data_IF_530793924673
#
_entry.id   IF_530793924673
#
_cell.length_a   1.000
_cell.length_b   1.000
_cell.length_c   1.000
_cell.angle_alpha   90.00
_cell.angle_beta   90.00
_cell.angle_gamma   90.00
#
_symmetry.space_group_name_H-M   'P 1'
#
loop_
_entity.id
_entity.type
_entity.pdbx_description
1 polymer ?
#
# COMPACT_ATOMS: atom_id res chain seq x y z
N UNK A 1 -89.62 29.92 -55.65
CA UNK A 1 -88.19 29.56 -55.32
C UNK A 1 -88.88 28.53 -53.97
N UNK A 2 -88.66 27.45 -54.74
CA UNK A 2 -89.29 26.59 -53.56
C UNK A 2 -88.08 25.24 -53.08
N UNK A 3 -88.25 25.26 -52.01
CA UNK A 3 -87.72 23.68 -51.34
C UNK A 3 -86.39 23.65 -51.42
N UNK A 4 -85.43 24.55 -50.71
CA UNK A 4 -84.53 24.45 -50.14
C UNK A 4 -84.58 24.10 -48.76
N UNK A 5 -83.41 23.04 -47.84
CA UNK A 5 -83.78 22.81 -46.66
C UNK A 5 -82.17 23.49 -45.89
N UNK A 6 -82.44 24.54 -45.23
CA UNK A 6 -81.37 24.82 -44.20
C UNK A 6 -80.64 23.92 -44.44
N UNK A 7 -79.18 23.95 -43.77
CA UNK A 7 -78.32 23.32 -43.37
C UNK A 7 -78.59 23.31 -41.76
N UNK A 8 -78.10 22.33 -41.01
CA UNK A 8 -78.27 22.14 -39.09
C UNK A 8 -77.76 23.42 -38.87
N UNK A 9 -78.00 23.47 -37.79
CA UNK A 9 -77.17 25.09 -37.36
C UNK A 9 -75.82 24.46 -36.47
N UNK A 10 -75.54 23.06 -36.18
CA UNK A 10 -74.48 22.38 -35.76
C UNK A 10 -73.35 22.83 -37.17
N UNK A 11 -74.21 22.62 -38.20
CA UNK A 11 -73.25 22.52 -40.34
C UNK A 11 -72.79 23.84 -40.35
N UNK A 12 -74.33 24.66 -39.92
CA UNK A 12 -73.68 26.55 -40.28
C UNK A 12 -72.59 26.82 -39.19
N UNK A 13 -72.35 26.09 -37.85
CA UNK A 13 -71.20 26.98 -37.27
C UNK A 13 -70.24 26.30 -38.11
N UNK A 14 -70.28 25.00 -38.05
CA UNK A 14 -68.37 24.18 -37.95
C UNK A 14 -68.45 24.92 -39.95
N UNK A 15 -69.16 25.23 -40.81
CA UNK A 15 -68.82 26.32 -41.88
C UNK A 15 -68.04 27.09 -41.70
N UNK A 16 -69.13 27.94 -40.87
CA UNK A 16 -68.11 29.24 -40.35
C UNK A 16 -67.48 29.51 -39.76
N UNK A 17 -67.13 28.19 -38.98
CA UNK A 17 -65.73 28.60 -38.12
C UNK A 17 -64.55 27.73 -39.31
N UNK A 18 -64.90 27.06 -39.60
CA UNK A 18 -64.08 26.67 -40.93
C UNK A 18 -63.86 27.76 -42.19
N UNK A 19 -64.25 28.71 -41.90
CA UNK A 19 -64.07 29.90 -42.86
C UNK A 19 -63.97 30.98 -42.50
N UNK A 20 -64.04 31.08 -41.09
CA UNK A 20 -63.00 32.25 -40.28
C UNK A 20 -64.22 33.61 -40.44
N UNK A 21 -65.68 33.41 -40.59
CA UNK A 21 -66.54 34.63 -41.07
C UNK A 21 -66.45 35.40 -39.66
N UNK A 22 -65.98 34.51 -38.19
CA UNK A 22 -66.21 35.70 -36.98
C UNK A 22 -67.30 35.44 -36.43
N UNK A 23 -67.26 35.51 -35.17
CA UNK A 23 -68.86 34.71 -34.49
C UNK A 23 -70.06 35.41 -34.40
N UNK A 24 -70.23 36.61 -34.74
CA UNK A 24 -71.72 37.65 -34.74
C UNK A 24 -72.54 36.91 -36.02
N UNK A 25 -71.48 36.62 -37.34
CA UNK A 25 -72.07 35.98 -38.53
C UNK A 25 -72.52 34.58 -37.99
N UNK A 26 -71.50 33.74 -37.57
CA UNK A 26 -72.00 32.55 -36.97
C UNK A 26 -73.14 32.60 -36.37
N UNK A 27 -73.63 33.39 -35.37
CA UNK A 27 -74.63 33.47 -34.66
C UNK A 27 -75.73 34.16 -35.42
N UNK A 28 -75.97 34.88 -36.18
CA UNK A 28 -77.15 35.01 -37.45
C UNK A 28 -77.18 34.21 -38.09
N UNK A 29 -76.13 33.17 -38.12
CA UNK A 29 -76.42 32.01 -39.09
C UNK A 29 -76.82 30.86 -38.41
N UNK A 30 -76.78 30.38 -36.95
CA UNK A 30 -77.51 29.70 -35.87
C UNK A 30 -78.96 30.27 -36.26
N UNK A 31 -79.55 31.49 -36.22
CA UNK A 31 -80.33 31.75 -35.72
C UNK A 31 -81.39 31.57 -37.19
N UNK A 32 -80.97 31.66 -38.32
CA UNK A 32 -81.37 31.03 -39.15
C UNK A 32 -81.63 29.77 -39.56
N UNK A 33 -81.17 29.00 -38.99
CA UNK A 33 -80.93 27.87 -38.92
C UNK A 33 -82.41 27.15 -38.15
N UNK A 34 -83.13 27.59 -37.44
CA UNK A 34 -84.42 27.06 -36.58
C UNK A 34 -84.25 27.26 -35.29
N UNK A 35 -83.08 28.07 -34.64
CA UNK A 35 -82.35 27.67 -33.09
C UNK A 35 -83.12 29.38 -33.02
N UNK A 36 -83.84 29.93 -31.85
CA UNK A 36 -84.20 31.44 -31.41
C UNK A 36 -83.26 31.73 -31.19
N UNK A 37 -83.28 33.45 -31.53
CA UNK A 37 -82.15 34.48 -31.62
C UNK A 37 -81.69 34.51 -29.99
N UNK A 38 -82.11 34.42 -29.26
CA UNK A 38 -81.85 34.50 -27.67
C UNK A 38 -81.18 33.33 -27.38
N UNK A 39 -81.02 32.03 -27.84
CA UNK A 39 -80.27 30.88 -27.79
C UNK A 39 -79.16 30.67 -28.83
N UNK A 40 -79.19 31.69 -29.61
CA UNK A 40 -78.05 31.12 -30.47
C UNK A 40 -76.67 31.75 -30.21
N UNK A 41 -76.66 32.40 -28.77
CA UNK A 41 -75.08 32.35 -28.25
C UNK A 41 -74.92 31.19 -27.39
N UNK A 42 -75.96 30.79 -27.08
CA UNK A 42 -75.66 30.05 -25.81
C UNK A 42 -75.37 28.23 -26.86
N UNK A 43 -75.78 28.41 -27.54
CA UNK A 43 -75.86 26.87 -28.91
C UNK A 43 -74.31 27.16 -29.60
N UNK A 44 -73.66 28.23 -29.72
CA UNK A 44 -72.54 28.66 -30.30
C UNK A 44 -71.34 27.73 -28.93
N UNK A 45 -71.43 28.35 -28.03
CA UNK A 45 -70.83 28.30 -26.58
C UNK A 45 -71.08 26.60 -26.77
N UNK A 46 -72.39 26.03 -26.35
CA UNK A 46 -72.59 24.69 -26.46
C UNK A 46 -71.88 23.90 -27.22
N UNK A 47 -71.66 24.42 -28.53
CA UNK A 47 -71.22 23.48 -29.64
C UNK A 47 -69.73 23.48 -30.23
N UNK A 48 -69.01 25.11 -29.19
CA UNK A 48 -67.78 24.66 -29.35
C UNK A 48 -67.12 24.04 -28.37
N UNK A 49 -65.80 23.60 -28.79
CA UNK A 49 -64.83 22.37 -28.58
C UNK A 49 -64.10 22.93 -26.48
N UNK A 50 -64.99 22.62 -25.83
CA UNK A 50 -64.16 22.68 -24.58
C UNK A 50 -62.98 21.99 -24.64
N UNK A 51 -61.84 22.58 -23.60
CA UNK A 51 -60.72 21.95 -23.45
C UNK A 51 -61.02 20.47 -22.62
N UNK A 52 -60.17 19.88 -22.87
CA UNK A 52 -60.20 17.78 -22.11
C UNK A 52 -59.84 18.18 -20.63
N UNK A 53 -60.43 16.87 -20.06
CA UNK A 53 -60.60 17.43 -18.49
C UNK A 53 -59.25 17.69 -17.80
N UNK A 54 -57.91 16.66 -18.72
CA UNK A 54 -56.70 16.35 -18.70
C UNK A 54 -55.97 17.84 -18.28
N UNK A 55 -56.56 18.96 -19.60
CA UNK A 55 -55.85 20.30 -19.66
C UNK A 55 -56.37 21.05 -18.61
N UNK A 56 -57.36 20.70 -18.01
CA UNK A 56 -57.79 21.80 -17.19
C UNK A 56 -57.63 21.15 -15.56
N UNK A 57 -57.27 19.90 -15.66
CA UNK A 57 -56.08 19.62 -14.38
C UNK A 57 -55.21 20.16 -14.23
N UNK A 58 -54.57 19.57 -15.38
CA UNK A 58 -53.15 20.64 -15.38
C UNK A 58 -52.87 22.42 -15.31
N UNK A 59 -53.75 22.93 -15.64
CA UNK A 59 -53.97 23.94 -15.69
C UNK A 59 -54.39 24.57 -14.36
N UNK A 60 -55.16 23.98 -13.91
CA UNK A 60 -55.35 24.36 -12.44
C UNK A 60 -54.36 23.93 -11.41
N UNK A 61 -53.73 22.40 -11.22
CA UNK A 61 -52.62 21.85 -10.58
C UNK A 61 -51.13 23.32 -10.95
N UNK A 62 -51.52 24.42 -11.90
CA UNK A 62 -50.13 25.27 -12.04
C UNK A 62 -50.72 26.37 -11.12
N UNK A 63 -52.23 26.44 -11.10
CA UNK A 63 -52.56 27.58 -10.71
C UNK A 63 -52.74 27.64 -9.10
N UNK A 64 -53.20 26.46 -9.19
CA UNK A 64 -53.77 26.26 -7.20
C UNK A 64 -53.75 24.68 -7.39
N UNK A 65 -52.32 24.26 -6.41
CA UNK A 65 -52.38 22.61 -6.48
C UNK A 65 -53.44 21.80 -5.67
N UNK A 66 -54.13 22.73 -4.88
CA UNK A 66 -55.39 22.16 -4.15
C UNK A 66 -56.49 21.82 -4.35
N UNK A 67 -56.62 22.55 -5.88
CA UNK A 67 -57.52 21.95 -7.10
C UNK A 67 -59.12 22.68 -6.56
N UNK A 68 -59.06 23.58 -5.72
CA UNK A 68 -60.12 24.65 -5.40
C UNK A 68 -61.43 24.36 -6.31
N UNK A 69 -60.57 24.66 -7.49
CA UNK A 69 -61.90 25.33 -8.57
C UNK A 69 -62.07 24.14 -9.16
N UNK A 70 -61.74 22.91 -9.49
CA UNK A 70 -61.72 22.30 -10.58
C UNK A 70 -63.22 21.48 -10.53
N UNK A 71 -64.29 21.21 -9.75
CA UNK A 71 -64.92 20.63 -9.48
C UNK A 71 -65.95 22.02 -10.31
N UNK A 72 -66.05 23.39 -10.24
CA UNK A 72 -66.67 23.97 -11.21
C UNK A 72 -66.23 24.12 -12.31
N UNK A 73 -64.74 23.54 -13.03
CA UNK A 73 -64.49 23.70 -14.12
C UNK A 73 -64.66 22.79 -14.94
N UNK A 74 -64.67 21.19 -14.34
CA UNK A 74 -65.29 20.10 -14.70
C UNK A 74 -66.97 20.64 -15.40
N UNK A 75 -67.75 20.83 -14.03
CA UNK A 75 -68.99 20.85 -14.57
C UNK A 75 -69.49 21.54 -16.17
N UNK A 76 -68.52 22.70 -16.15
CA UNK A 76 -68.66 23.71 -17.03
C UNK A 76 -68.66 22.66 -18.78
N UNK A 77 -67.33 21.67 -18.55
CA UNK A 77 -67.06 20.66 -19.87
C UNK A 77 -68.01 19.86 -19.80
N UNK A 78 -69.28 19.66 -18.79
CA UNK A 78 -70.06 18.02 -18.78
C UNK A 78 -70.00 17.22 -18.39
N UNK A 79 -68.89 17.22 -17.02
CA UNK A 79 -68.80 16.44 -16.51
C UNK A 79 -69.67 16.49 -14.91
N UNK A 80 -70.27 14.95 -14.79
CA UNK A 80 -71.30 14.67 -13.60
C UNK A 80 -70.40 15.15 -12.37
N UNK A 81 -70.82 15.65 -11.38
CA UNK A 81 -70.76 15.79 -10.31
C UNK A 81 -69.86 14.91 -9.43
N UNK A 82 -70.83 13.76 -9.39
CA UNK A 82 -70.65 12.50 -8.90
C UNK A 82 -69.39 11.72 -9.71
N UNK A 83 -68.20 12.52 -10.24
CA UNK A 83 -67.19 12.34 -10.78
C UNK A 83 -65.76 13.21 -10.55
N UNK A 84 -66.09 14.35 -10.02
CA UNK A 84 -65.61 15.39 -9.88
C UNK A 84 -64.33 15.04 -8.41
N UNK A 85 -64.76 13.62 -7.69
CA UNK A 85 -63.91 13.25 -6.25
C UNK A 85 -63.04 12.46 -7.31
N UNK A 86 -63.47 11.79 -8.00
CA UNK A 86 -62.56 11.17 -9.24
C UNK A 86 -60.98 11.65 -9.63
N UNK A 87 -61.57 12.71 -10.43
CA UNK A 87 -60.73 13.43 -10.87
C UNK A 87 -59.79 14.36 -10.42
N UNK A 88 -60.56 14.64 -9.28
CA UNK A 88 -59.36 15.37 -7.83
C UNK A 88 -58.56 14.51 -7.66
N UNK A 89 -58.42 12.73 -7.40
CA UNK A 89 -57.79 11.72 -6.78
C UNK A 89 -57.12 11.92 -8.54
N UNK A 90 -57.30 11.67 -9.45
CA UNK A 90 -56.45 11.47 -10.53
C UNK A 90 -55.51 12.03 -10.95
N UNK A 91 -55.73 13.34 -10.57
CA UNK A 91 -55.04 14.38 -10.33
C UNK A 91 -53.67 14.34 -10.31
N UNK A 92 -53.55 13.72 -8.92
CA UNK A 92 -52.21 13.66 -7.91
C UNK A 92 -51.64 12.50 -8.45
N UNK A 93 -50.34 12.62 -8.81
CA UNK A 93 -49.14 11.19 -9.72
C UNK A 93 -49.19 10.64 -8.16
N UNK A 94 -48.66 9.24 -8.81
CA UNK A 94 -48.37 8.37 -8.26
C UNK A 94 -47.00 7.92 -8.58
N UNK A 95 -45.86 8.17 -8.12
CA UNK A 95 -44.35 7.81 -8.83
C UNK A 95 -44.55 6.32 -9.51
N UNK A 96 -43.75 6.19 -10.94
CA UNK A 96 -43.48 4.84 -11.62
C UNK A 96 -43.19 3.78 -10.42
N UNK A 97 -43.34 2.32 -10.85
CA UNK A 97 -43.40 1.58 -9.69
C UNK A 97 -41.34 1.48 -9.87
N UNK A 98 -40.75 1.53 -10.36
CA UNK A 98 -39.44 1.70 -10.51
C UNK A 98 -38.43 2.82 -9.82
N UNK A 99 -39.08 3.90 -10.02
CA UNK A 99 -39.29 5.06 -8.77
C UNK A 99 -39.38 4.42 -7.19
N UNK A 100 -40.65 3.99 -7.16
CA UNK A 100 -40.46 3.51 -6.02
C UNK A 100 -39.81 2.39 -5.15
N UNK A 101 -39.43 1.98 -6.04
CA UNK A 101 -38.11 0.33 -5.59
C UNK A 101 -36.97 1.39 -5.81
N UNK A 102 -36.85 2.43 -6.56
CA UNK A 102 -35.46 3.03 -5.91
C UNK A 102 -35.30 3.45 -4.39
N UNK A 103 -36.73 4.57 -4.38
CA UNK A 103 -36.68 5.15 -2.91
C UNK A 103 -36.72 3.79 -2.03
N UNK A 104 -37.02 3.11 -1.94
CA UNK A 104 -36.86 2.11 -1.02
C UNK A 104 -36.08 1.02 -0.57
N UNK A 105 -35.06 1.35 -2.20
CA UNK A 105 -33.74 0.33 -1.94
C UNK A 105 -33.20 1.58 -0.97
N UNK A 106 -33.33 3.12 -1.17
CA UNK A 106 -32.55 4.21 -1.33
C UNK A 106 -32.95 4.47 0.78
N UNK A 107 -33.79 3.71 0.97
CA UNK A 107 -34.13 4.12 2.51
C UNK A 107 -35.18 5.17 2.73
N UNK A 108 -35.90 5.87 1.75
CA UNK A 108 -36.44 7.07 1.47
C UNK A 108 -38.03 6.36 2.50
N UNK A 109 -38.21 5.64 2.38
CA UNK A 109 -39.55 5.06 3.51
C UNK A 109 -39.18 4.66 4.67
N UNK A 110 -37.88 4.54 5.10
CA UNK A 110 -37.74 4.36 6.69
C UNK A 110 -36.84 5.49 7.30
N UNK A 111 -37.81 6.20 8.00
CA UNK A 111 -37.54 7.64 8.88
C UNK A 111 -36.27 7.99 9.04
N UNK A 112 -35.68 6.58 10.14
CA UNK A 112 -34.79 6.69 11.06
C UNK A 112 -33.25 6.20 10.43
N UNK A 113 -33.55 5.57 9.27
CA UNK A 113 -32.24 5.66 8.37
C UNK A 113 -32.34 6.46 7.74
N UNK A 114 -33.52 7.76 7.24
CA UNK A 114 -32.91 8.73 5.91
C UNK A 114 -32.89 9.98 6.31
N UNK A 115 -33.04 9.77 8.23
CA UNK A 115 -32.25 10.71 9.65
C UNK A 115 -31.25 10.80 9.55
N UNK A 116 -30.86 9.34 9.61
CA UNK A 116 -29.19 8.97 10.11
C UNK A 116 -28.45 9.29 8.95
N UNK A 117 -28.68 9.66 7.49
CA UNK A 117 -28.14 9.62 6.41
C UNK A 117 -28.58 11.26 5.89
N UNK A 118 -29.08 11.97 7.01
CA UNK A 118 -29.15 13.32 6.51
C UNK A 118 -29.90 13.18 4.52
N UNK A 119 -30.75 12.45 4.02
CA UNK A 119 -31.39 12.11 2.91
C UNK A 119 -32.69 13.70 2.50
N UNK A 120 -32.96 14.01 3.67
CA UNK A 120 -34.39 15.42 3.66
C UNK A 120 -33.42 16.54 3.50
N UNK A 121 -32.36 16.53 4.43
CA UNK A 121 -31.65 17.75 4.31
C UNK A 121 -31.28 18.70 2.91
N UNK A 122 -31.11 19.84 2.87
CA UNK A 122 -31.66 20.82 1.85
C UNK A 122 -32.28 21.00 0.78
N UNK A 123 -33.47 20.29 1.20
CA UNK A 123 -35.14 19.85 0.28
C UNK A 123 -35.37 21.79 0.44
N UNK A 124 -35.56 21.84 -1.77
CA UNK A 124 -35.30 23.17 -1.77
C UNK A 124 -36.76 23.36 -1.55
N UNK A 125 -37.26 24.75 -0.92
CA UNK A 125 -39.02 24.74 -1.07
C UNK A 125 -39.93 24.73 -2.69
N UNK A 126 -38.67 25.49 -3.41
CA UNK A 126 -39.29 25.41 -4.70
C UNK A 126 -39.28 24.06 -5.68
N UNK A 127 -38.84 22.76 -5.07
CA UNK A 127 -38.68 21.87 -5.45
C UNK A 127 -40.30 21.17 -5.61
N UNK A 128 -40.66 21.77 -4.08
CA UNK A 128 -42.39 21.47 -3.26
C UNK A 128 -43.16 22.13 -4.35
N UNK A 129 -42.93 23.86 -4.78
CA UNK A 129 -43.71 23.65 -5.15
C UNK A 129 -44.05 23.84 -6.55
N UNK A 130 -42.79 23.07 -7.19
CA UNK A 130 -43.06 22.87 -8.96
C UNK A 130 -43.38 21.32 -9.09
N UNK A 131 -42.89 20.59 -7.85
CA UNK A 131 -43.56 19.36 -7.41
C UNK A 131 -45.25 18.96 -7.57
N UNK A 132 -45.91 20.18 -6.96
CA UNK A 132 -47.16 20.09 -6.78
C UNK A 132 -48.03 20.81 -7.28
N UNK A 133 -47.51 21.65 -8.34
CA UNK A 133 -47.95 22.08 -10.06
C UNK A 133 -48.12 21.02 -11.19
N UNK A 134 -47.07 19.86 -10.58
CA UNK A 134 -47.58 18.69 -11.31
C UNK A 134 -47.73 17.63 -10.79
N UNK A 135 -48.36 17.87 -10.03
CA UNK A 135 -49.09 17.19 -9.10
C UNK A 135 -48.70 16.21 -8.29
N UNK A 136 -47.75 15.92 -8.03
CA UNK A 136 -46.76 15.35 -7.37
C UNK A 136 -46.89 16.28 -5.33
N UNK A 137 -47.34 15.00 -4.96
CA UNK A 137 -47.49 15.26 -3.45
C UNK A 137 -46.25 16.14 -3.01
N UNK A 138 -45.96 16.75 -1.62
CA UNK A 138 -44.62 17.32 -0.88
C UNK A 138 -44.18 15.67 -0.46
N UNK A 139 -44.78 14.78 0.21
CA UNK A 139 -44.45 13.15 0.69
C UNK A 139 -43.32 12.87 -0.53
N UNK A 140 -43.90 12.81 -2.13
CA UNK A 140 -43.43 12.48 -2.76
C UNK A 140 -42.19 13.03 -3.54
N UNK A 141 -42.63 14.41 -3.05
CA UNK A 141 -41.09 15.41 -3.52
C UNK A 141 -40.09 14.80 -2.93
N UNK A 142 -40.34 15.16 -1.26
CA UNK A 142 -39.18 15.04 -0.39
C UNK A 142 -38.66 13.49 -0.61
N UNK A 143 -39.13 12.17 -1.34
CA UNK A 143 -39.28 11.01 -0.94
C UNK A 143 -37.69 11.40 -2.67
N UNK A 144 -38.50 11.49 -3.22
CA UNK A 144 -37.57 11.46 -4.80
C UNK A 144 -36.27 12.29 -4.25
N UNK A 145 -36.26 13.67 -3.54
CA UNK A 145 -35.44 14.16 -2.70
C UNK A 145 -34.48 13.08 -2.31
N UNK A 146 -34.44 12.10 -1.01
CA UNK A 146 -34.36 11.55 -0.24
C UNK A 146 -33.16 10.76 -0.80
N UNK A 147 -33.71 9.84 -2.29
CA UNK A 147 -33.54 8.92 -3.20
C UNK A 147 -32.66 9.81 -4.28
N UNK A 148 -32.34 10.82 -4.11
CA UNK A 148 -31.40 11.71 -5.14
C UNK A 148 -30.08 11.08 -4.96
N UNK A 149 -29.58 11.04 -3.93
CA UNK A 149 -28.07 11.52 -3.43
C UNK A 149 -27.06 9.92 -3.85
N UNK A 150 -25.71 10.93 -4.57
CA UNK A 150 -24.72 9.69 -4.95
C UNK A 150 -24.23 9.17 -3.60
N UNK A 151 -24.42 8.34 -3.54
CA UNK A 151 -23.64 7.60 -2.32
C UNK A 151 -22.51 6.83 -2.53
N UNK A 152 -21.26 6.91 -1.35
CA UNK A 152 -19.87 6.27 -1.74
C UNK A 152 -20.10 5.07 -2.37
N UNK A 153 -18.70 4.94 -3.42
CA UNK A 153 -18.67 3.34 -3.97
C UNK A 153 -18.63 1.98 -2.92
N UNK A 154 -18.29 1.10 -3.06
CA UNK A 154 -18.19 -0.27 -2.36
C UNK A 154 -16.86 -0.14 -2.03
N UNK A 155 -15.79 0.29 -2.85
CA UNK A 155 -14.21 0.83 -2.57
C UNK A 155 -13.90 1.94 -1.75
N UNK A 156 -15.04 2.56 -1.72
CA UNK A 156 -14.97 4.19 -0.37
C UNK A 156 -15.33 3.72 0.67
N UNK A 157 -16.37 2.65 0.70
CA UNK A 157 -16.66 1.95 1.31
C UNK A 157 -15.91 1.18 2.39
N UNK A 158 -15.19 0.39 1.41
CA UNK A 158 -13.67 -0.75 2.21
C UNK A 158 -12.59 0.59 3.13
N UNK A 159 -12.45 1.66 1.98
CA UNK A 159 -11.39 2.15 2.50
C UNK A 159 -11.92 3.26 3.87
N UNK A 160 -13.37 3.70 4.18
CA UNK A 160 -13.71 3.91 5.63
C UNK A 160 -13.57 3.02 6.55
N UNK A 161 -13.80 1.92 5.83
CA UNK A 161 -14.13 0.75 7.17
C UNK A 161 -12.73 0.22 7.29
N UNK A 162 -11.37 0.04 6.64
CA UNK A 162 -10.14 0.00 6.83
C UNK A 162 -9.82 0.90 7.94
N UNK A 163 -9.75 2.09 7.66
CA UNK A 163 -9.16 3.64 8.19
C UNK A 163 -10.64 3.79 9.87
N UNK A 164 -10.94 2.98 10.47
CA UNK A 164 -12.08 3.22 11.50
C UNK A 164 -13.28 3.97 11.25
N UNK A 165 -13.25 4.23 10.28
CA UNK A 165 -14.66 5.62 10.46
C UNK A 165 -16.08 4.59 10.27
N UNK A 166 -16.23 3.84 9.81
CA UNK A 166 -17.58 3.08 9.90
C UNK A 166 -17.09 1.85 10.19
N UNK A 167 -18.12 1.60 11.10
CA UNK A 167 -18.21 -0.69 11.61
C UNK A 167 -18.68 -1.26 10.14
N UNK A 168 -18.63 -2.52 10.08
CA UNK A 168 -19.47 -3.88 9.32
C UNK A 168 -20.62 -3.10 8.89
N UNK A 169 -21.35 -2.93 10.25
CA UNK A 169 -22.73 -2.76 10.21
C UNK A 169 -23.14 -1.85 9.37
N UNK A 170 -22.15 -0.51 9.16
CA UNK A 170 -22.54 0.47 8.70
C UNK A 170 -21.93 0.05 6.92
N UNK A 171 -21.37 -0.23 6.37
CA UNK A 171 -20.57 -0.56 4.85
C UNK A 171 -22.05 -1.65 4.53
N UNK A 172 -22.50 -2.53 5.88
CA UNK A 172 -23.86 -3.44 5.16
C UNK A 172 -24.99 -2.55 4.87
N UNK A 173 -25.04 -1.42 5.60
CA UNK A 173 -26.29 -0.76 5.10
C UNK A 173 -26.02 0.16 4.07
N UNK A 174 -24.51 0.74 3.48
CA UNK A 174 -24.16 1.68 2.63
C UNK A 174 -24.43 0.16 1.20
N UNK A 175 -23.93 -0.82 1.50
CA UNK A 175 -23.84 -2.07 0.22
C UNK A 175 -25.36 -2.37 0.19
N UNK A 176 -26.31 -2.15 0.86
CA UNK A 176 -27.75 -2.05 1.10
C UNK A 176 -28.44 -1.13 0.08
N UNK A 177 -28.03 0.38 0.56
CA UNK A 177 -28.32 1.42 -0.44
C UNK A 177 -27.48 1.41 -2.00
N UNK A 178 -26.73 0.74 -1.69
CA UNK A 178 -26.09 0.73 -3.29
C UNK A 178 -26.29 -0.67 -3.95
N UNK A 179 -28.00 -1.06 -3.53
CA UNK A 179 -28.75 -2.54 -4.63
C UNK A 179 -27.49 -3.33 -4.60
N UNK A 180 -27.11 -3.46 -3.58
CA UNK A 180 -26.25 -5.03 -3.48
C UNK A 180 -26.80 -6.00 -3.02
N UNK A 181 -27.55 -7.24 -3.38
CA UNK A 181 -28.01 -8.45 -3.19
C UNK A 181 -27.75 -8.67 -1.73
N UNK A 182 -28.64 -9.16 -1.08
CA UNK A 182 -28.09 -9.49 0.38
C UNK A 182 -26.92 -10.88 0.10
N UNK A 183 -26.90 -11.75 -0.54
CA UNK A 183 -25.96 -12.97 -0.73
C UNK A 183 -25.01 -12.14 -1.10
N UNK A 184 -24.08 -11.12 -1.68
CA UNK A 184 -22.79 -10.88 -2.38
C UNK A 184 -22.41 -9.55 -0.96
N UNK A 185 -23.01 -9.00 -0.08
CA UNK A 185 -22.48 -8.21 0.68
C UNK A 185 -21.66 -9.01 1.80
N UNK A 186 -21.70 -9.75 2.57
CA UNK A 186 -20.42 -10.46 3.14
C UNK A 186 -19.49 -10.68 2.63
N UNK A 187 -19.91 -11.59 1.34
CA UNK A 187 -18.87 -11.77 0.25
C UNK A 187 -17.72 -10.78 0.17
N UNK A 188 -18.29 -9.96 -0.45
CA UNK A 188 -17.95 -8.51 -0.93
C UNK A 188 -16.88 -8.08 0.76
N UNK A 189 -17.40 -8.24 1.47
CA UNK A 189 -17.46 -7.52 2.46
C UNK A 189 -15.51 -8.09 3.25
N UNK A 190 -15.48 -9.68 3.07
CA UNK A 190 -14.60 -10.26 3.60
C UNK A 190 -13.58 -10.01 2.49
N UNK A 191 -13.45 -9.78 1.61
CA UNK A 191 -12.56 -9.72 0.20
C UNK A 191 -12.20 -7.80 -0.18
N UNK A 192 -12.83 -7.27 1.27
CA UNK A 192 -12.29 -5.55 1.48
C UNK A 192 -11.06 -5.55 1.76
N UNK A 193 -10.47 -6.61 2.71
CA UNK A 193 -8.99 -6.64 3.51
C UNK A 193 -8.40 -7.07 2.68
N UNK A 194 -7.11 -6.41 2.51
CA UNK A 194 -6.06 -6.76 1.64
C UNK A 194 -4.97 -8.59 2.03
N UNK A 195 -4.92 -8.97 0.65
CA UNK A 195 -4.32 -10.08 1.83
C UNK A 195 -3.04 -10.23 1.42
N UNK A 196 -1.84 -10.82 2.30
CA UNK A 196 -1.02 -10.99 2.63
C UNK A 196 0.57 -10.90 1.23
N UNK A 197 1.23 -9.84 1.27
CA UNK A 197 1.71 -9.94 -0.02
C UNK A 197 2.95 -11.41 0.14
N UNK A 198 3.16 -11.61 -1.32
CA UNK A 198 3.61 -12.56 -1.94
C UNK A 198 5.59 -12.55 -1.26
N UNK A 199 5.72 -11.27 -1.01
CA UNK A 199 7.37 -11.21 0.23
C UNK A 199 6.92 -11.38 1.20
N UNK A 200 6.01 -10.81 1.99
CA UNK A 200 5.57 -10.45 3.34
C UNK A 200 5.29 -12.45 3.82
N UNK A 201 4.33 -13.02 3.08
CA UNK A 201 4.08 -14.45 3.02
C UNK A 201 5.95 -15.05 2.75
N UNK A 202 6.60 -15.19 2.07
CA UNK A 202 8.34 -15.48 2.11
C UNK A 202 8.97 -14.90 3.80
N UNK A 203 8.71 -13.68 3.44
CA UNK A 203 9.18 -13.27 5.26
C UNK A 203 8.96 -14.12 6.21
N UNK A 204 7.54 -14.32 6.57
CA UNK A 204 6.47 -14.75 7.71
C UNK A 204 6.96 -16.29 7.58
N UNK A 205 6.85 -16.42 6.80
CA UNK A 205 7.42 -18.24 6.94
C UNK A 205 8.87 -18.25 7.15
N UNK A 206 9.81 -17.65 6.56
CA UNK A 206 11.29 -17.91 6.89
C UNK A 206 11.34 -17.49 8.25
N UNK A 207 10.45 -16.68 9.09
CA UNK A 207 10.36 -16.39 10.18
C UNK A 207 9.82 -16.88 11.22
N UNK A 208 9.65 -17.93 11.08
CA UNK A 208 8.41 -19.07 11.26
C UNK A 208 7.13 -18.62 12.03
N UNK A 209 6.47 -17.70 11.46
CA UNK A 209 4.76 -16.97 11.58
C UNK A 209 4.02 -18.11 10.74
N UNK A 210 4.60 -18.42 9.46
CA UNK A 210 3.20 -19.20 8.65
C UNK A 210 3.87 -20.07 9.00
N UNK A 211 2.81 -21.15 8.48
CA UNK A 211 3.34 -22.72 8.16
C UNK A 211 3.20 -23.08 6.90
N UNK A 212 4.20 -24.34 6.05
CA UNK A 212 3.61 -24.46 4.87
C UNK A 212 2.57 -24.55 4.46
N UNK A 213 1.33 -24.92 5.31
CA UNK A 213 0.08 -25.16 4.55
C UNK A 213 -0.36 -23.04 4.14
N UNK A 214 -0.31 -22.95 5.46
CA UNK A 214 -0.44 -21.68 5.16
C UNK A 214 -0.06 -20.48 4.21
N UNK A 215 1.02 -21.09 3.92
CA UNK A 215 1.89 -20.41 2.79
C UNK A 215 1.11 -20.46 1.29
N UNK A 216 1.17 -22.28 1.27
CA UNK A 216 0.22 -22.74 0.26
C UNK A 216 -1.12 -21.68 0.06
N UNK A 217 -1.81 -21.82 1.05
CA UNK A 217 -3.22 -21.12 1.54
C UNK A 217 -3.18 -19.54 0.78
N UNK A 218 -2.22 -19.04 1.53
CA UNK A 218 -1.93 -17.38 0.70
C UNK A 218 -1.36 -17.35 -0.55
N UNK A 219 -1.11 -17.94 -1.25
CA UNK A 219 -0.85 -18.07 -2.40
C UNK A 219 -2.04 -18.98 -3.42
N UNK A 220 -3.35 -19.67 -2.54
CA UNK A 220 -4.33 -19.71 -3.01
C UNK A 220 -5.38 -18.55 -3.60
N UNK A 221 -5.40 -17.67 -2.39
CA UNK A 221 -5.89 -16.38 -2.03
C UNK A 221 -5.48 -15.61 -3.07
N UNK A 222 -3.81 -15.51 -3.49
CA UNK A 222 -3.79 -14.69 -4.54
C UNK A 222 -3.87 -15.01 -6.12
N UNK A 223 -4.68 -15.99 -5.88
CA UNK A 223 -5.79 -16.51 -7.35
C UNK A 223 -4.80 -17.13 -8.04
N UNK A 224 -3.49 -17.97 -7.47
CA UNK A 224 -2.88 -18.85 -8.36
C UNK A 224 -3.71 -19.97 -8.14
N UNK A 225 -3.81 -20.82 -9.49
CA UNK A 225 -4.22 -22.38 -9.75
C UNK A 225 -3.29 -22.71 -8.14
N UNK A 226 -3.80 -24.20 -8.17
CA UNK A 226 -2.98 -25.45 -7.19
C UNK A 226 -1.97 -25.37 -7.45
N UNK A 227 -1.68 -25.93 -8.88
CA UNK A 227 -0.30 -26.34 -9.23
C UNK A 227 0.93 -25.12 -9.23
N UNK A 228 0.78 -24.22 -9.34
CA UNK A 228 1.59 -23.08 -9.40
C UNK A 228 1.48 -22.52 -7.63
N UNK A 229 0.02 -22.30 -6.98
CA UNK A 229 0.27 -22.58 -5.37
C UNK A 229 1.55 -23.26 -4.56
N UNK A 230 1.15 -24.34 -5.22
CA UNK A 230 2.04 -25.69 -4.89
C UNK A 230 3.67 -25.62 -4.81
N UNK A 231 4.10 -24.56 -6.69
CA UNK A 231 5.32 -24.42 -7.02
C UNK A 231 5.81 -23.23 -6.38
N UNK A 232 5.06 -22.36 -5.81
CA UNK A 232 5.32 -20.61 -4.95
C UNK A 232 5.63 -21.20 -3.36
N UNK A 233 4.98 -22.76 -2.85
CA UNK A 233 5.46 -22.88 -1.72
C UNK A 233 6.72 -23.46 -1.33
N UNK A 234 6.90 -24.69 -2.68
CA UNK A 234 8.21 -25.01 -2.43
C UNK A 234 9.12 -24.31 -2.83
N UNK A 235 9.01 -23.41 -3.75
CA UNK A 235 10.64 -22.26 -3.95
C UNK A 235 10.42 -21.59 -2.32
N UNK A 236 9.44 -21.23 -1.73
CA UNK A 236 9.02 -19.88 -0.61
C UNK A 236 9.80 -21.08 0.65
N UNK A 237 10.06 -22.69 0.75
CA UNK A 237 10.33 -23.62 1.39
C UNK A 237 12.09 -23.30 0.83
N UNK A 238 12.00 -23.82 0.04
CA UNK A 238 13.74 -23.67 0.11
C UNK A 238 14.41 -22.48 -0.32
N UNK A 239 13.89 -21.40 -0.29
CA UNK A 239 14.59 -20.43 -0.03
C UNK A 239 14.04 -19.28 1.74
N UNK A 240 13.52 -20.67 2.07
CA UNK A 240 13.89 -20.44 3.40
C UNK A 240 14.97 -21.31 4.71
N UNK A 241 15.59 -21.72 3.68
CA UNK A 241 16.14 -22.97 4.25
C UNK A 241 17.65 -21.91 4.49
N UNK A 242 18.17 -22.15 5.83
CA UNK A 242 19.63 -22.05 5.96
C UNK A 242 20.31 -22.10 4.72
N UNK A 243 21.03 -21.12 4.30
CA UNK A 243 22.54 -21.74 3.55
C UNK A 243 22.94 -22.41 4.38
N UNK A 244 23.22 -23.62 4.70
CA UNK A 244 24.25 -23.96 5.36
C UNK A 244 25.34 -23.09 5.07
N UNK A 245 26.67 -22.90 5.78
CA UNK A 245 27.35 -22.12 5.73
C UNK A 245 28.28 -22.42 4.92
N UNK A 246 27.92 -22.11 3.80
CA UNK A 246 28.62 -22.69 2.29
C UNK A 246 30.14 -22.73 2.64
N UNK A 247 30.99 -23.65 2.89
CA UNK A 247 32.72 -23.63 3.14
C UNK A 247 32.92 -23.03 1.43
N UNK A 248 33.32 -21.66 1.93
CA UNK A 248 33.75 -21.02 1.26
C UNK A 248 35.15 -21.60 0.26
N UNK A 249 35.22 -21.45 -0.81
CA UNK A 249 37.34 -21.68 -1.24
C UNK A 249 38.20 -20.72 -0.57
N UNK A 250 37.83 -19.91 0.04
CA UNK A 250 38.50 -19.45 1.32
C UNK A 250 38.87 -20.65 2.42
N UNK A 251 37.71 -20.34 2.45
CA UNK A 251 37.66 -22.05 3.73
C UNK A 251 38.65 -22.85 4.12
N UNK A 252 38.23 -23.83 2.69
CA UNK A 252 39.34 -24.66 2.14
C UNK A 252 40.94 -24.77 1.68
N UNK A 253 41.02 -23.64 1.28
CA UNK A 253 42.43 -23.19 1.05
C UNK A 253 42.98 -22.20 2.24
N UNK A 254 42.18 -22.06 3.06
CA UNK A 254 42.85 -21.88 4.37
C UNK A 254 43.13 -23.09 5.63
N UNK A 255 42.26 -23.52 5.55
CA UNK A 255 42.16 -24.99 6.29
C UNK A 255 43.42 -26.34 5.48
N UNK A 256 43.76 -25.98 4.19
CA UNK A 256 44.77 -26.83 3.49
C UNK A 256 46.19 -25.94 4.32
N UNK A 257 46.15 -24.76 4.12
CA UNK A 257 47.09 -23.85 4.44
C UNK A 257 47.71 -23.92 5.66
N UNK A 258 46.95 -23.81 6.95
CA UNK A 258 47.16 -24.25 8.05
C UNK A 258 47.24 -25.74 8.39
N UNK A 259 47.30 -27.00 7.46
CA UNK A 259 47.52 -28.43 7.30
C UNK A 259 46.15 -28.94 8.61
N UNK A 260 45.21 -28.82 8.31
CA UNK A 260 43.88 -29.20 9.09
C UNK A 260 43.28 -29.91 7.84
N UNK A 261 44.05 -29.99 6.71
CA UNK A 261 43.33 -31.29 5.26
C UNK A 261 44.36 -31.06 4.81
N UNK A 262 44.64 -32.42 3.75
CA UNK A 262 45.47 -32.46 2.90
C UNK A 262 45.23 -32.08 1.72
N UNK A 263 45.93 -31.97 0.14
CA UNK A 263 46.00 -31.87 -0.56
C UNK A 263 44.88 -32.20 -1.84
N UNK A 264 45.10 -33.61 -1.23
CA UNK A 264 43.54 -34.60 -1.43
C UNK A 264 42.75 -33.92 -1.24
N UNK A 265 42.07 -34.34 -0.06
CA UNK A 265 41.08 -33.49 0.13
C UNK A 265 40.69 -32.18 0.25
N UNK A 266 41.53 -31.06 -0.15
CA UNK A 266 41.47 -30.21 -0.48
C UNK A 266 41.05 -30.03 -2.12
N UNK A 267 41.73 -30.42 -2.45
CA UNK A 267 41.56 -30.41 -4.17
C UNK A 267 39.42 -31.56 -4.31
N UNK A 268 39.51 -32.27 -3.72
CA UNK A 268 38.26 -32.93 -3.75
C UNK A 268 36.99 -31.95 -3.17
N UNK A 269 37.59 -31.56 -2.06
CA UNK A 269 35.99 -30.59 -1.89
C UNK A 269 36.00 -29.11 -2.65
N UNK A 270 37.84 -28.72 -4.09
CA UNK A 270 36.84 -28.22 -4.66
C UNK A 270 36.38 -28.21 -6.16
N UNK A 271 36.81 -29.45 -6.56
CA UNK A 271 35.94 -29.99 -6.91
C UNK A 271 34.44 -30.75 -6.96
N UNK A 272 34.06 -30.65 -5.99
CA UNK A 272 32.54 -30.76 -5.53
C UNK A 272 31.64 -29.35 -5.25
N UNK A 273 32.81 -28.40 -5.42
CA UNK A 273 32.33 -26.99 -5.83
C UNK A 273 32.08 -26.68 -7.29
N UNK A 274 32.58 -27.49 -7.72
CA UNK A 274 32.87 -27.22 -9.62
C UNK A 274 34.14 -26.75 -9.95
N UNK A 275 35.29 -26.41 -9.12
CA UNK A 275 36.33 -26.09 -9.30
C UNK A 275 36.88 -27.23 -10.89
N UNK A 276 37.17 -26.55 -11.98
CA UNK A 276 37.90 -27.21 -12.74
C UNK A 276 39.38 -27.37 -12.45
N UNK A 277 39.22 -28.44 -12.86
CA UNK A 277 41.13 -29.32 -12.51
C UNK A 277 42.22 -28.57 -12.91
N UNK A 278 42.59 -27.56 -13.69
CA UNK A 278 43.44 -26.32 -13.98
C UNK A 278 43.49 -25.09 -12.72
N UNK A 279 42.25 -25.18 -12.70
CA UNK A 279 42.36 -23.88 -11.47
C UNK A 279 42.33 -24.29 -10.12
N UNK A 280 41.99 -25.30 -9.54
CA UNK A 280 41.90 -26.03 -8.39
C UNK A 280 43.42 -26.19 -8.18
N UNK A 281 44.04 -27.07 -9.33
CA UNK A 281 45.76 -27.35 -9.00
C UNK A 281 46.48 -26.02 -9.27
N UNK A 282 46.27 -24.80 -9.55
CA UNK A 282 46.75 -23.62 -9.36
C UNK A 282 46.39 -23.21 -8.03
N UNK A 283 45.46 -22.97 -7.28
CA UNK A 283 44.88 -22.50 -6.00
C UNK A 283 46.04 -23.62 -5.17
N UNK A 284 45.88 -24.75 -5.36
CA UNK A 284 46.65 -25.87 -4.61
C UNK A 284 48.15 -25.03 -4.12
N UNK A 285 48.67 -25.19 -5.90
CA UNK A 285 49.83 -25.21 -5.57
C UNK A 285 50.67 -23.80 -4.94
N UNK A 286 49.74 -22.45 -5.31
CA UNK A 286 50.24 -21.31 -4.81
C UNK A 286 49.73 -21.32 -2.85
N UNK A 287 49.07 -21.97 -2.85
CA UNK A 287 49.21 -22.16 -1.46
C UNK A 287 50.24 -23.18 -0.86
N UNK A 288 51.00 -23.88 -1.66
CA UNK A 288 51.92 -25.20 -1.25
C UNK A 288 53.18 -23.80 -1.18
N UNK A 289 53.18 -22.85 -2.14
CA UNK A 289 54.52 -22.30 -2.38
C UNK A 289 54.37 -21.03 -0.93
N UNK A 290 53.09 -20.71 -0.55
CA UNK A 290 52.79 -19.65 0.90
C UNK A 290 53.42 -20.87 1.96
N UNK A 291 53.13 -21.73 1.90
CA UNK A 291 53.25 -22.40 3.29
C UNK A 291 55.34 -23.26 3.25
N UNK A 292 55.80 -23.19 2.30
CA UNK A 292 57.21 -23.27 1.91
C UNK A 292 57.79 -21.89 2.31
N UNK A 293 57.35 -20.99 1.78
CA UNK A 293 58.04 -19.52 2.34
C UNK A 293 57.49 -19.00 4.06
N UNK A 294 56.87 -19.46 4.36
CA UNK A 294 56.30 -19.42 5.86
C UNK A 294 57.38 -20.09 6.84
N UNK A 295 57.74 -21.56 6.10
CA UNK A 295 58.78 -22.09 6.55
C UNK A 295 60.19 -21.44 7.09
N UNK A 296 60.43 -21.16 5.56
CA UNK A 296 61.67 -20.49 5.41
C UNK A 296 62.06 -19.16 6.07
N UNK A 297 60.87 -18.22 6.05
CA UNK A 297 60.85 -17.15 7.07
C UNK A 297 60.97 -17.29 8.52
N UNK A 298 60.20 -18.64 9.10
CA UNK A 298 60.55 -19.13 10.63
C UNK A 298 61.89 -19.27 10.86
N UNK A 299 62.36 -20.11 9.94
CA UNK A 299 63.62 -20.74 10.38
C UNK A 299 64.83 -19.59 9.88
N UNK A 300 64.28 -18.31 9.19
CA UNK A 300 65.45 -17.02 9.47
C UNK A 300 65.42 -16.69 10.69
N UNK A 301 63.90 -16.26 10.99
CA UNK A 301 63.49 -15.91 12.23
C UNK A 301 64.62 -16.76 13.67
N UNK A 302 64.37 -18.14 13.44
CA UNK A 302 64.95 -18.71 14.43
C UNK A 302 66.37 -18.10 14.07
N UNK A 303 66.98 -18.40 13.41
CA UNK A 303 68.51 -18.69 13.12
C UNK A 303 69.18 -16.65 13.83
N UNK A 304 67.76 -15.59 13.55
CA UNK A 304 68.44 -14.25 13.89
C UNK A 304 68.33 -14.16 15.45
N UNK A 305 67.37 -14.69 16.11
CA UNK A 305 67.52 -15.04 17.58
C UNK A 305 68.65 -15.43 18.26
N UNK A 306 69.06 -17.21 17.68
CA UNK A 306 70.64 -17.29 17.69
C UNK A 306 72.14 -16.40 17.54
N UNK A 307 71.55 -15.65 16.19
CA UNK A 307 72.87 -14.22 16.15
C UNK A 307 72.56 -13.20 17.19
N UNK A 308 71.12 -12.60 17.62
CA UNK A 308 71.23 -11.77 18.55
C UNK A 308 71.57 -12.03 19.89
N UNK A 309 71.35 -13.09 20.58
CA UNK A 309 71.76 -14.02 21.89
C UNK A 309 72.99 -14.31 21.62
N UNK A 310 74.38 -13.75 20.79
CA UNK A 310 75.36 -14.25 20.18
C UNK A 310 75.95 -16.32 20.70
N UNK A 311 74.71 -16.53 20.19
CA UNK A 311 74.88 -18.27 20.10
C UNK A 311 75.42 -18.25 18.80
N UNK A 312 75.10 -17.81 17.83
CA UNK A 312 75.86 -17.81 16.21
C UNK A 312 76.92 -16.54 16.46
N UNK A 313 77.65 -16.73 15.66
CA UNK A 313 78.82 -15.38 15.18
C UNK A 313 78.21 -15.27 13.76
N UNK A 314 78.77 -14.66 13.24
CA UNK A 314 78.38 -14.01 12.08
C UNK A 314 79.08 -15.01 10.79
N UNK A 315 80.29 -15.90 10.78
CA UNK A 315 80.12 -16.68 9.92
C UNK A 315 79.34 -17.87 10.08
N UNK A 316 78.85 -18.18 11.36
CA UNK A 316 78.07 -19.63 11.61
C UNK A 316 76.34 -18.71 11.28
N UNK A 317 76.26 -17.48 11.30
CA UNK A 317 75.07 -16.88 10.87
C UNK A 317 74.80 -17.30 9.01
N UNK A 318 75.60 -16.65 8.29
CA UNK A 318 75.95 -16.79 7.15
C UNK A 318 75.63 -18.05 6.61
N UNK A 319 76.67 -19.11 7.52
CA UNK A 319 76.64 -20.55 7.08
C UNK A 319 74.83 -21.39 6.67
N UNK A 320 74.29 -20.86 7.95
CA UNK A 320 72.86 -21.71 8.18
C UNK A 320 71.81 -21.09 7.29
N UNK A 321 71.90 -19.19 7.01
CA UNK A 321 71.25 -18.85 5.99
C UNK A 321 71.53 -19.54 4.38
N UNK A 322 72.79 -19.34 4.69
CA UNK A 322 73.53 -19.87 3.37
C UNK A 322 72.21 -21.83 2.64
N UNK A 323 72.32 -22.30 3.80
CA UNK A 323 71.85 -23.67 3.74
C UNK A 323 70.07 -23.47 3.67
N UNK A 324 69.66 -22.44 3.91
CA UNK A 324 68.20 -22.24 3.29
C UNK A 324 68.28 -21.42 1.63
N UNK A 325 68.85 -21.93 0.95
CA UNK A 325 69.65 -21.28 -0.20
C UNK A 325 68.91 -19.88 -0.75
N UNK A 326 68.93 -19.18 0.29
CA UNK A 326 68.59 -17.75 0.07
C UNK A 326 69.72 -17.12 -0.64
N UNK A 327 69.68 -15.64 -1.52
CA UNK A 327 70.54 -15.61 -2.15
C UNK A 327 71.77 -14.29 -1.36
N UNK A 328 72.96 -14.53 -2.17
CA UNK A 328 74.28 -14.16 -1.27
C UNK A 328 73.84 -12.41 -0.93
N UNK A 329 73.10 -11.96 -1.81
CA UNK A 329 72.90 -10.33 -1.27
C UNK A 329 71.84 -10.08 -0.59
N UNK A 330 70.68 -11.19 -0.37
CA UNK A 330 69.74 -11.08 0.57
C UNK A 330 70.40 -11.41 2.08
N UNK A 331 71.07 -12.55 2.09
CA UNK A 331 72.06 -12.76 3.24
C UNK A 331 72.56 -11.49 3.66
N UNK A 332 73.50 -10.95 3.32
CA UNK A 332 74.18 -9.54 3.10
C UNK A 332 73.24 -8.71 3.75
N UNK A 333 71.81 -8.43 3.22
CA UNK A 333 71.16 -7.37 3.87
C UNK A 333 70.54 -7.91 5.03
N UNK A 334 70.25 -9.31 5.39
CA UNK A 334 69.82 -9.66 6.83
C UNK A 334 70.88 -9.67 7.66
N UNK A 335 72.34 -9.49 7.47
CA UNK A 335 73.06 -10.03 8.78
C UNK A 335 73.56 -8.07 8.62
N UNK A 336 74.08 -6.89 7.78
CA UNK A 336 73.71 -5.66 8.14
C UNK A 336 72.75 -5.23 9.35
N UNK A 337 70.97 -5.50 8.35
CA UNK A 337 69.86 -5.58 9.28
C UNK A 337 70.53 -5.86 10.72
N UNK A 338 70.68 -7.20 11.17
CA UNK A 338 70.67 -7.68 12.37
C UNK A 338 71.95 -7.42 12.98
N UNK A 339 73.29 -6.91 12.42
CA UNK A 339 74.29 -6.00 12.92
C UNK A 339 73.89 -4.92 14.15
N UNK A 340 73.03 -4.06 13.20
CA UNK A 340 72.71 -2.91 14.04
C UNK A 340 71.92 -3.05 15.16
N UNK A 341 70.81 -4.40 15.07
CA UNK A 341 69.84 -4.76 16.15
C UNK A 341 70.54 -4.97 17.50
N UNK A 342 72.00 -5.97 17.14
CA UNK A 342 72.83 -6.47 17.78
C UNK A 342 73.39 -5.32 18.70
N UNK A 343 73.87 -4.16 17.85
CA UNK A 343 74.83 -2.68 18.07
C UNK A 343 73.82 -2.13 18.88
N UNK A 344 72.33 -2.11 18.44
CA UNK A 344 71.44 -1.07 19.70
C UNK A 344 71.03 -1.80 20.57
N UNK A 345 71.55 -3.21 20.69
CA UNK A 345 71.49 -3.62 22.45
C UNK A 345 72.11 -2.56 23.38
N UNK A 346 71.36 -2.17 24.64
CA UNK A 346 71.94 -1.27 25.53
C UNK A 346 72.34 -2.25 26.36
N UNK A 347 74.05 -2.55 26.40
CA UNK A 347 74.70 -3.59 27.45
C UNK A 347 73.35 -3.60 28.81
N UNK A 348 73.60 -4.90 29.24
CA UNK A 348 72.90 -4.99 30.22
C UNK A 348 73.50 -4.50 32.09
N UNK A 349 73.19 -3.38 32.42
CA UNK A 349 73.77 -2.83 33.46
C UNK A 349 73.14 -3.49 34.83
N UNK A 350 73.96 -3.18 35.76
CA UNK A 350 72.98 -3.96 37.66
C UNK A 350 72.32 -2.85 37.27
N UNK A 351 71.56 -3.71 38.34
CA UNK A 351 70.05 -3.35 39.07
C UNK A 351 70.39 -2.17 39.99
N UNK A 352 69.59 -1.00 39.64
CA UNK A 352 69.52 0.02 41.14
C UNK A 352 69.87 -0.91 42.25
N UNK A 353 69.73 -1.71 42.82
CA UNK A 353 69.42 -2.96 44.10
C UNK A 353 70.76 -3.34 44.17
N UNK A 354 71.18 -4.09 42.94
CA UNK A 354 72.46 -4.79 42.85
C UNK A 354 73.87 -3.17 43.01
N UNK A 355 73.72 -2.28 42.50
CA UNK A 355 74.78 -0.78 42.49
C UNK A 355 74.68 -0.50 43.77
N UNK A 356 73.39 -0.34 44.61
CA UNK A 356 73.74 -0.01 46.12
C UNK A 356 74.62 -0.69 46.79
N UNK A 357 73.70 -2.42 46.71
CA UNK A 357 74.99 -3.59 47.64
C UNK A 357 76.01 -3.58 47.43
N UNK A 358 76.96 -2.94 46.22
CA UNK A 358 78.07 -3.18 45.92
C UNK A 358 78.63 -1.89 46.17
N UNK A 359 77.99 -0.54 46.23
CA UNK A 359 78.38 0.23 47.15
C UNK A 359 78.79 0.06 48.48
N UNK A 360 77.72 -0.50 49.22
CA UNK A 360 77.88 -0.86 50.55
C UNK A 360 78.67 -1.66 51.02
N UNK A 361 78.40 -3.02 49.87
CA UNK A 361 79.66 -4.00 50.25
C UNK A 361 81.25 -3.88 50.29
N UNK A 362 81.46 -2.50 49.21
CA UNK A 362 82.65 -1.74 49.15
C UNK A 362 83.67 -2.80 47.83
N UNK A 363 82.43 -3.31 47.65
CA UNK A 363 83.01 -3.79 46.00
C UNK A 363 83.00 -2.60 44.55
N UNK A 364 82.42 -2.07 44.73
CA UNK A 364 82.42 -0.39 43.71
C UNK A 364 82.58 0.83 44.63
N UNK A 365 83.37 1.81 44.02
CA UNK A 365 83.30 3.20 44.96
C UNK A 365 82.06 3.83 44.59
N UNK A 366 82.14 4.44 45.62
CA UNK A 366 80.67 5.86 45.33
C UNK A 366 80.37 6.35 44.35
N UNK A 367 81.83 7.11 43.83
CA UNK A 367 81.57 7.54 42.74
C UNK A 367 81.59 6.61 41.63
N UNK A 368 82.23 5.61 41.55
CA UNK A 368 81.58 4.42 40.64
C UNK A 368 79.66 4.27 40.55
N UNK A 369 79.70 4.26 41.80
CA UNK A 369 77.91 4.09 42.04
C UNK A 369 77.10 5.11 41.37
N UNK A 370 77.57 6.32 41.19
CA UNK A 370 76.75 7.02 40.79
C UNK A 370 76.80 7.26 39.35
N UNK A 371 77.97 7.17 38.99
CA UNK A 371 77.63 7.05 37.34
C UNK A 371 77.19 5.92 36.65
N UNK A 372 76.73 4.74 37.64
CA UNK A 372 76.26 3.38 37.32
C UNK A 372 74.89 3.75 37.69
N UNK A 373 74.52 4.44 38.05
CA UNK A 373 72.67 5.07 38.22
C UNK A 373 72.67 5.94 37.37
N UNK A 374 73.27 6.62 36.60
CA UNK A 374 72.98 7.48 36.08
C UNK A 374 73.22 7.29 34.50
N UNK A 375 74.12 6.00 34.51
CA UNK A 375 74.03 4.75 33.20
C UNK A 375 72.50 4.28 33.03
N UNK A 376 72.01 3.58 33.99
CA UNK A 376 70.85 3.06 34.63
C UNK A 376 69.61 4.38 34.19
N UNK A 377 69.57 4.95 33.98
CA UNK A 377 68.78 6.15 33.86
C UNK A 377 67.89 7.39 34.91
N UNK A 378 68.82 7.34 35.97
CA UNK A 378 68.50 8.37 37.08
C UNK A 378 68.86 9.45 36.92
N UNK A 379 68.62 10.66 37.16
CA UNK A 379 69.23 11.70 37.48
C UNK A 379 69.69 12.35 38.20
N UNK A 380 70.21 13.38 38.46
CA UNK A 380 71.04 14.24 39.53
C UNK A 380 70.21 13.86 41.34
N UNK A 381 69.29 14.09 41.11
CA UNK A 381 68.84 14.41 42.16
C UNK A 381 68.37 12.85 42.77
N UNK A 382 67.95 11.71 42.19
CA UNK A 382 67.54 10.67 42.57
C UNK A 382 68.85 10.21 43.04
N UNK A 383 69.72 9.60 42.33
CA UNK A 383 71.14 9.28 42.48
C UNK A 383 71.74 9.88 43.81
N UNK A 384 71.20 10.78 44.25
CA UNK A 384 71.82 11.56 45.90
C UNK A 384 71.10 10.87 46.70
N UNK A 385 69.67 10.88 46.32
CA UNK A 385 68.93 10.38 47.34
C UNK A 385 69.51 8.86 47.87
N UNK A 386 69.63 7.88 46.57
CA UNK A 386 70.28 6.93 46.90
C UNK A 386 71.54 6.82 47.14
N UNK A 387 72.46 7.57 47.17
CA UNK A 387 73.80 7.32 47.82
C UNK A 387 73.48 7.99 49.09
N UNK A 388 72.64 8.43 49.57
CA UNK A 388 72.21 8.82 51.18
C UNK A 388 71.66 7.46 51.68
N UNK A 389 71.21 6.29 51.34
CA UNK A 389 70.28 5.72 51.67
C UNK A 389 71.22 4.66 52.18
N UNK A 390 72.57 4.43 51.58
CA UNK A 390 73.56 3.57 51.72
C UNK A 390 74.83 4.04 52.94
#
# INVERSE_FOLDING_TARGET
DLAYILPNPMLLVQGGLMQDIGDEDIIKNISMGDIHPDYAQTYLDAVLTKPASQDIIAYELRKDPSLRNLPERLRKIGIHSKYHPLYKELAYQIPPVADIITMAVREAFTPEIARKFGQYEDYPPDLELWAMKKGLSKEWSQRYWAAHWNLPSPLQGFEMLHRGVIGVGELNMLLRALDVMPFWRDKLTQIAYRRLTRVDIRRMYKAGVLTVAEVYESYLEHGYNPKNAKRMTDFTVQWALPKEASITRSDILTAYKNRMITRSEASDLLADMGEEYFHREFMLKAVDYKKELELTENKIKGIRNLYKRRVYDENKTTDELSKLDLPAEEISGLMTQWYYEVKAEVPRRWTTAQVLSFIKAGLITKERGIVELGLIGYDTEHITIYVKSI
#
